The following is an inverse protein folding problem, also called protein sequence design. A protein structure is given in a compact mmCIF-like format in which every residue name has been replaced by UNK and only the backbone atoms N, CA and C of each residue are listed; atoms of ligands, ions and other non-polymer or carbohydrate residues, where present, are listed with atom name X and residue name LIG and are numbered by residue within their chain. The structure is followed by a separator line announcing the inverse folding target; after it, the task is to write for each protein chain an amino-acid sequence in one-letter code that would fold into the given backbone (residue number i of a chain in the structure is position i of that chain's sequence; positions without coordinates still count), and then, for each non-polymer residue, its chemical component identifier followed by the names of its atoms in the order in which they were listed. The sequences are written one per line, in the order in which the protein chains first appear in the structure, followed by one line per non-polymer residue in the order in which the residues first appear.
data_IF_692884194118
#
_entry.id   IF_692884194118
#
_cell.length_a   1.000
_cell.length_b   1.000
_cell.length_c   1.000
_cell.angle_alpha   90.00
_cell.angle_beta   90.00
_cell.angle_gamma   90.00
#
_symmetry.space_group_name_H-M   'P 1'
#
loop_
_entity.id
_entity.type
_entity.pdbx_description
1 polymer ?
#
# COMPACT_ATOMS: atom_id res chain seq x y z
N UNK A 1 9.37 -9.95 2.08
CA UNK A 1 8.65 -9.42 1.20
C UNK A 1 7.25 -9.48 0.97
N UNK A 2 6.39 -8.03 1.34
CA UNK A 2 4.87 -8.08 0.90
C UNK A 2 4.56 -8.19 -0.41
N UNK A 3 5.22 -9.42 -1.27
CA UNK A 3 4.67 -9.94 -2.54
C UNK A 3 5.54 -10.39 -3.66
N UNK A 4 5.80 -11.37 -4.35
CA UNK A 4 6.20 -11.71 -5.40
C UNK A 4 6.16 -11.62 -6.22
N UNK A 5 4.68 -10.52 -7.11
CA UNK A 5 4.49 -10.75 -8.30
C UNK A 5 4.14 -8.99 -8.41
N UNK A 6 4.23 -8.72 -9.66
CA UNK A 6 3.54 -7.24 -9.80
C UNK A 6 2.49 -6.95 -9.62
N UNK A 7 1.36 -8.13 -9.46
CA UNK A 7 0.00 -7.63 -8.98
C UNK A 7 -0.17 -7.28 -7.68
N UNK A 8 0.67 -8.02 -6.28
CA UNK A 8 0.47 -7.23 -5.21
C UNK A 8 1.22 -5.93 -5.13
N UNK A 9 0.18 -5.18 -4.35
CA UNK A 9 1.01 -3.42 -4.38
C UNK A 9 0.57 -2.70 -2.90
N UNK A 10 0.74 -1.64 -2.40
CA UNK A 10 -0.03 -0.95 -1.02
C UNK A 10 -1.14 -1.11 -1.15
N UNK A 11 -1.88 -0.77 -2.22
CA UNK A 11 -3.40 -0.61 -2.21
C UNK A 11 -4.12 -2.45 -1.51
N UNK A 12 -3.49 -3.15 -2.34
CA UNK A 12 -4.06 -4.94 -1.91
C UNK A 12 -3.25 -5.32 -0.67
N UNK A 13 -2.05 -4.93 -0.20
CA UNK A 13 -1.85 -5.44 0.67
C UNK A 13 -2.21 -4.82 2.13
N UNK A 14 -2.64 -3.71 1.88
CA UNK A 14 -3.37 -3.10 3.38
C UNK A 14 -4.22 -3.14 3.26
N UNK A 15 -5.42 -3.80 2.00
CA UNK A 15 -6.03 -3.98 1.95
C UNK A 15 -7.68 -3.47 1.46
N UNK A 16 -7.46 -2.02 1.78
CA UNK A 16 -8.58 -1.29 1.21
C UNK A 16 -8.83 -0.87 -0.02
N UNK A 17 -7.97 -1.63 -1.26
CA UNK A 17 -8.47 -2.03 -2.46
C UNK A 17 -9.73 -2.20 -2.43
N UNK A 18 -10.44 -3.49 -1.40
CA UNK A 18 -12.01 -4.23 -2.05
C UNK A 18 -13.01 -2.64 -1.96
N UNK A 19 -12.75 -2.01 -1.06
CA UNK A 19 -13.40 -0.73 -0.49
C UNK A 19 -13.34 0.01 -2.13
N UNK A 20 -12.34 0.46 -2.59
CA UNK A 20 -12.34 1.03 -3.84
C UNK A 20 -13.10 0.73 -5.33
N UNK A 21 -13.25 -0.52 -5.06
CA UNK A 21 -13.26 -1.69 -6.12
C UNK A 21 -15.05 -1.26 -6.17
N UNK A 22 -15.79 -1.42 -4.47
CA UNK A 22 -17.10 -1.15 -4.44
C UNK A 22 -17.71 0.25 -4.61
N UNK A 23 -16.89 0.93 -4.30
CA UNK A 23 -17.21 2.42 -5.26
C UNK A 23 -16.92 3.00 -6.41
N UNK A 24 -16.59 2.09 -7.29
CA UNK A 24 -16.09 1.94 -8.88
C UNK A 24 -17.77 1.42 -9.29
N UNK A 25 -17.83 -0.01 -8.67
CA UNK A 25 -19.12 -0.60 -8.83
C UNK A 25 -20.49 0.24 -8.40
N UNK A 26 -20.28 1.04 -8.04
CA UNK A 26 -21.52 1.75 -6.99
C UNK A 26 -21.59 2.83 -8.19
N UNK A 27 -21.12 3.36 -9.19
CA UNK A 27 -21.52 4.21 -9.97
C UNK A 27 -22.66 4.05 -11.07
N UNK A 28 -23.20 5.07 -10.96
CA UNK A 28 -24.01 5.23 -12.11
C UNK A 28 -24.11 4.06 -13.61
N UNK A 29 -22.65 4.41 -14.05
CA UNK A 29 -22.17 3.91 -15.13
C UNK A 29 -22.16 2.18 -15.26
N UNK A 30 -21.24 2.06 -14.23
CA UNK A 30 -21.43 0.86 -14.02
C UNK A 30 -22.02 -0.03 -13.59
N UNK A 31 -23.24 0.47 -13.21
CA UNK A 31 -24.43 0.19 -12.55
C UNK A 31 -25.26 -0.49 -14.09
N UNK A 32 -25.30 0.85 -15.24
CA UNK A 32 -25.91 0.04 -16.49
C UNK A 32 -25.05 -0.79 -17.08
N UNK A 33 -24.09 -1.48 -17.26
CA UNK A 33 -23.17 -1.63 -17.68
C UNK A 33 -23.21 -3.07 -16.97
N UNK A 34 -23.98 -3.63 -15.58
CA UNK A 34 -23.92 -4.69 -15.37
C UNK A 34 -22.31 -5.14 -14.20
N UNK A 35 -21.64 -3.81 -14.25
CA UNK A 35 -20.66 -4.47 -13.78
C UNK A 35 -20.08 -4.18 -12.08
N UNK A 36 -20.14 -5.31 -11.50
CA UNK A 36 -19.99 -5.81 -10.11
C UNK A 36 -17.98 -5.06 -9.60
N UNK A 37 -17.87 -5.09 -8.56
CA UNK A 37 -16.60 -4.89 -7.73
C UNK A 37 -15.74 -6.07 -8.01
N UNK A 38 -15.94 -7.19 -8.87
CA UNK A 38 -14.84 -8.13 -9.42
C UNK A 38 -14.52 -7.44 -10.68
N UNK A 39 -15.14 -6.69 -11.44
CA UNK A 39 -14.87 -5.54 -13.05
C UNK A 39 -13.80 -4.90 -12.55
N UNK A 40 -13.37 -4.37 -11.36
CA UNK A 40 -11.99 -3.38 -11.16
C UNK A 40 -11.31 -4.18 -9.92
N UNK A 41 -11.24 -5.42 -10.76
CA UNK A 41 -10.19 -6.94 -10.11
C UNK A 41 -9.01 -6.51 -11.18
N UNK A 42 -7.51 -6.33 -10.76
CA UNK A 42 -6.68 -6.87 -11.92
C UNK A 42 -6.15 -8.09 -11.97
N UNK A 43 -7.00 -8.48 -10.62
CA UNK A 43 -6.40 -9.94 -10.72
C UNK A 43 -7.31 -11.00 -11.23
N UNK A 44 -8.21 -10.52 -11.78
CA UNK A 44 -9.79 -11.52 -11.84
C UNK A 44 -9.85 -10.78 -13.39
N UNK A 45 -9.99 -12.14 -14.19
CA UNK A 45 -10.54 -12.02 -15.67
C UNK A 45 -11.51 -11.13 -15.67
N UNK A 46 -11.98 -10.63 -17.46
CA UNK A 46 -13.39 -9.47 -17.44
C UNK A 46 -12.69 -8.37 -17.32
N UNK A 47 -11.92 -7.65 -16.20
CA UNK A 47 -12.07 -6.15 -15.94
C UNK A 47 -10.29 -6.13 -16.68
N UNK A 48 -9.78 -6.66 -16.02
CA UNK A 48 -7.97 -6.55 -16.53
C UNK A 48 -7.87 -6.69 -17.77
N UNK A 49 -6.64 -5.86 -18.07
CA UNK A 49 -5.98 -6.31 -19.05
C UNK A 49 -5.40 -7.65 -19.14
N UNK A 50 -5.96 -8.03 -20.69
CA UNK A 50 -5.39 -9.79 -20.86
C UNK A 50 -4.33 -9.70 -21.60
N UNK A 51 -3.55 -8.66 -22.05
CA UNK A 51 -2.22 -8.68 -22.69
C UNK A 51 -1.08 -8.96 -21.36
N UNK A 52 -1.08 -8.48 -20.77
CA UNK A 52 -0.46 -8.33 -19.20
C UNK A 52 -1.04 -8.95 -18.05
N UNK A 53 -1.88 -9.36 -18.12
CA UNK A 53 -2.90 -10.33 -17.34
C UNK A 53 -3.03 -9.53 -15.80
N UNK A 54 -3.72 -8.07 -16.11
CA UNK A 54 -3.20 -6.83 -15.01
C UNK A 54 -2.16 -6.81 -14.27
N UNK A 55 -0.66 -7.20 -14.77
CA UNK A 55 0.53 -7.08 -14.26
C UNK A 55 0.74 -5.59 -14.33
N UNK A 56 0.53 -4.94 -15.32
CA UNK A 56 1.11 -3.61 -15.87
C UNK A 56 1.99 -3.20 -16.55
N UNK A 57 2.66 -4.77 -16.58
CA UNK A 57 4.08 -4.71 -17.59
C UNK A 57 4.26 -6.35 -18.19
N UNK A 58 4.83 -6.36 -19.37
CA UNK A 58 5.23 -7.24 -19.88
C UNK A 58 6.94 -7.62 -19.74
N UNK A 59 7.12 -8.78 -19.45
CA UNK A 59 8.87 -9.28 -19.45
C UNK A 59 8.89 -10.16 -20.49
N UNK A 60 10.09 -9.50 -21.22
CA UNK A 60 10.82 -9.61 -22.53
C UNK A 60 11.96 -10.65 -21.60
N UNK A 61 11.79 -12.21 -21.91
CA UNK A 61 12.87 -13.12 -22.29
C UNK A 61 14.35 -12.69 -22.97
N UNK A 62 15.23 -12.34 -22.37
CA UNK A 62 16.24 -12.46 -23.03
C UNK A 62 17.46 -13.62 -22.66
N UNK A 63 18.00 -14.02 -24.08
CA UNK A 63 18.46 -15.54 -23.71
C UNK A 63 19.88 -15.19 -22.82
N UNK A 64 19.96 -14.28 -23.04
CA UNK A 64 22.28 -14.25 -22.00
C UNK A 64 21.84 -12.94 -21.44
N UNK A 65 20.69 -12.37 -21.07
CA UNK A 65 20.57 -11.11 -19.87
C UNK A 65 19.31 -11.30 -18.85
N UNK A 66 19.47 -10.93 -18.14
CA UNK A 66 18.39 -10.56 -17.11
C UNK A 66 17.25 -9.90 -17.61
N UNK A 67 15.89 -10.61 -17.54
CA UNK A 67 14.68 -10.66 -18.28
C UNK A 67 13.97 -8.99 -18.08
N UNK A 68 13.94 -8.15 -18.92
CA UNK A 68 13.47 -6.79 -18.92
C UNK A 68 11.87 -6.41 -18.61
N UNK A 69 11.45 -5.95 -17.83
CA UNK A 69 10.15 -5.73 -17.37
C UNK A 69 9.34 -4.26 -18.31
N UNK A 70 9.01 -3.95 -19.55
CA UNK A 70 8.33 -2.59 -19.87
C UNK A 70 7.34 -2.76 -19.76
N UNK A 71 6.72 -1.74 -19.63
CA UNK A 71 5.20 -1.35 -19.80
C UNK A 71 4.22 -1.72 -20.54
N UNK A 72 3.14 -2.24 -20.41
CA UNK A 72 2.72 -3.04 -21.09
C UNK A 72 1.83 -2.38 -22.13
N UNK A 73 2.28 -1.85 -23.47
CA UNK A 73 1.54 -0.76 -24.86
C UNK A 73 0.51 -0.75 -24.86
N UNK A 74 -0.89 -2.43 -24.71
CA UNK A 74 -1.95 -1.99 -25.21
C UNK A 74 -2.53 -1.46 -23.91
N UNK A 75 -2.24 -1.54 -22.62
CA UNK A 75 -3.24 -0.93 -21.59
C UNK A 75 -2.10 0.30 -20.92
N UNK A 76 -0.79 0.42 -21.24
CA UNK A 76 0.15 1.81 -20.73
C UNK A 76 0.25 1.86 -19.41
N UNK A 77 0.71 0.56 -18.56
CA UNK A 77 0.63 0.62 -17.24
C UNK A 77 -0.40 0.24 -16.38
N UNK A 78 -1.78 1.16 -17.15
CA UNK A 78 -2.97 0.97 -15.70
C UNK A 78 -3.55 -0.27 -15.40
N UNK A 79 -3.23 -1.76 -16.35
CA UNK A 79 -3.70 -2.78 -15.35
C UNK A 79 -5.14 -3.23 -16.13
N UNK A 80 -5.86 -2.79 -16.74
CA UNK A 80 -7.38 -2.76 -17.10
C UNK A 80 -7.52 -2.10 -18.39
N UNK A 81 -8.19 -3.40 -19.02
CA UNK A 81 -8.80 -3.26 -20.67
C UNK A 81 -9.79 -1.70 -20.60
N UNK A 82 -9.79 -1.04 -21.75
CA UNK A 82 -10.50 0.22 -22.09
C UNK A 82 -11.52 0.25 -21.36
N UNK A 83 -12.48 -0.61 -21.49
CA UNK A 83 -14.11 -0.86 -21.11
C UNK A 83 -14.12 -0.53 -19.67
N UNK A 84 -13.25 -1.40 -18.94
CA UNK A 84 -13.27 -0.75 -17.44
C UNK A 84 -12.54 0.10 -17.12
N UNK A 85 -11.73 1.22 -17.93
CA UNK A 85 -11.32 2.32 -17.82
C UNK A 85 -11.77 3.83 -18.24
N UNK A 86 -13.19 3.21 -18.91
CA UNK A 86 -14.33 4.38 -19.26
C UNK A 86 -15.31 4.54 -18.03
N UNK A 87 -15.41 3.69 -17.02
CA UNK A 87 -15.52 3.81 -16.00
C UNK A 87 -15.26 5.16 -14.91
N UNK A 88 -15.65 5.90 -14.87
CA UNK A 88 -14.62 7.11 -13.96
C UNK A 88 -15.94 7.12 -12.78
N UNK A 89 -15.02 7.24 -11.55
CA UNK A 89 -15.73 7.70 -10.34
C UNK A 89 -14.97 9.37 -9.79
N UNK A 90 -15.12 10.31 -9.71
CA UNK A 90 -14.96 11.52 -8.90
C UNK A 90 -14.02 11.64 -10.35
N UNK A 91 -14.35 11.89 -11.80
CA UNK A 91 -13.54 12.18 -12.79
C UNK A 91 -12.29 11.39 -12.93
N UNK A 92 -11.56 10.07 -12.01
CA UNK A 92 -10.85 9.17 -12.18
C UNK A 92 -11.02 7.96 -12.60
N UNK A 93 -10.48 7.20 -13.59
CA UNK A 93 -10.80 5.82 -13.95
C UNK A 93 -10.14 5.04 -12.60
N UNK A 94 -10.19 3.82 -12.54
CA UNK A 94 -9.68 2.93 -11.33
C UNK A 94 -8.03 2.81 -11.65
N UNK A 95 -7.23 3.12 -12.70
CA UNK A 95 -6.37 2.98 -13.48
C UNK A 95 -5.29 4.56 -12.86
N UNK A 96 -6.02 5.55 -12.84
CA UNK A 96 -5.77 6.85 -12.62
C UNK A 96 -5.72 6.74 -11.06
N UNK A 97 -6.29 5.74 -10.48
CA UNK A 97 -6.43 5.91 -8.64
C UNK A 97 -5.19 5.03 -8.14
N UNK A 98 -5.76 3.99 -8.92
CA UNK A 98 -3.92 3.02 -9.10
C UNK A 98 -2.62 3.88 -9.44
N UNK A 99 -2.64 4.94 -10.28
CA UNK A 99 -1.44 5.45 -10.43
C UNK A 99 -0.92 7.10 -9.35
N UNK A 100 -2.39 7.22 -8.50
CA UNK A 100 -2.30 8.16 -7.82
C UNK A 100 -1.10 7.85 -6.75
N UNK A 101 -0.35 9.04 -6.46
CA UNK A 101 0.46 8.65 -4.58
C UNK A 101 -0.52 8.84 -3.75
N UNK A 102 0.30 8.37 -2.43
CA UNK A 102 -0.67 8.13 -0.97
C UNK A 102 -0.97 9.50 -0.55
N UNK A 103 -0.09 10.47 -1.07
CA UNK A 103 -0.71 11.80 -0.10
C UNK A 103 -2.16 12.68 -0.98
N UNK A 104 -1.99 12.09 -2.42
CA UNK A 104 -2.87 12.78 -2.91
C UNK A 104 -3.99 12.09 -2.97
N UNK A 105 -3.89 10.47 -2.77
CA UNK A 105 -4.72 9.91 -2.57
C UNK A 105 -5.59 9.94 -0.99
N UNK A 106 -5.11 10.32 -0.27
CA UNK A 106 -5.65 10.82 1.11
C UNK A 106 -6.71 12.01 0.93
N UNK A 107 -6.65 12.89 0.43
CA UNK A 107 -7.25 14.11 -0.03
C UNK A 107 -8.39 13.49 -0.95
N UNK A 108 -7.99 12.65 -1.98
CA UNK A 108 -9.21 12.54 -2.45
C UNK A 108 -10.45 11.39 -2.33
N UNK A 109 -9.69 10.45 -1.41
CA UNK A 109 -10.55 9.77 -0.52
C UNK A 109 -11.21 10.28 1.21
N UNK A 110 -10.92 11.48 1.11
CA UNK A 110 -11.19 12.15 2.41
C UNK A 110 -12.71 12.07 3.45
N UNK A 111 -13.72 11.44 1.95
CA UNK A 111 -15.30 11.33 2.48
C UNK A 111 -14.99 9.94 2.49
N UNK A 112 -14.41 8.81 2.98
CA UNK A 112 -14.19 7.27 3.14
C UNK A 112 -13.80 6.71 4.24
N UNK A 113 -13.71 6.97 4.97
CA UNK A 113 -12.84 6.75 6.80
C UNK A 113 -12.14 5.62 6.51
N UNK A 114 -12.82 4.12 5.92
CA UNK A 114 -11.76 3.23 5.51
C UNK A 114 -10.58 3.35 4.98
N UNK A 115 -10.66 3.88 3.98
CA UNK A 115 -9.87 3.95 2.44
C UNK A 115 -8.81 4.91 2.96
N UNK A 116 -9.72 6.41 3.72
CA UNK A 116 -8.51 7.38 4.06
C UNK A 116 -7.61 7.40 5.33
N UNK A 117 -8.23 6.90 6.26
CA UNK A 117 -7.47 5.74 7.88
C UNK A 117 -6.43 5.08 7.12
N UNK A 118 -6.42 3.65 6.15
CA UNK A 118 -5.45 3.18 5.38
C UNK A 118 -4.13 4.29 4.97
N UNK A 119 -4.49 4.79 3.86
CA UNK A 119 -3.95 6.12 3.38
C UNK A 119 -3.14 6.66 4.56
N UNK A 120 -3.69 7.48 5.24
CA UNK A 120 -3.28 8.27 6.52
C UNK A 120 -2.08 7.41 7.21
N UNK A 121 -2.06 5.92 7.70
CA UNK A 121 -1.57 5.43 8.11
C UNK A 121 -0.53 5.09 7.35
N UNK A 122 -0.23 5.15 6.17
CA UNK A 122 0.88 4.85 4.83
C UNK A 122 1.47 6.14 4.76
N UNK A 123 1.01 7.48 5.57
CA UNK A 123 1.69 8.56 5.03
C UNK A 123 2.11 8.89 6.24
N UNK A 124 1.82 8.66 7.65
CA UNK A 124 2.43 8.78 8.65
C UNK A 124 3.65 7.76 9.09
N UNK A 125 3.75 6.98 8.21
CA UNK A 125 5.34 5.97 7.93
C UNK A 125 6.02 6.46 6.73
N UNK A 126 6.07 8.00 6.41
CA UNK A 126 6.81 8.22 5.40
C UNK A 126 6.70 7.80 4.14
N UNK A 127 5.62 6.85 3.48
CA UNK A 127 5.48 6.26 2.51
C UNK A 127 4.19 6.97 1.18
N UNK A 128 4.20 8.60 1.69
CA UNK A 128 3.04 9.86 1.12
C UNK A 128 3.88 9.51 -0.79
N UNK A 129 4.69 9.42 -1.04
CA UNK A 129 5.63 9.10 -2.41
C UNK A 129 4.62 8.31 -3.06
N UNK A 130 4.80 7.01 -2.58
CA UNK A 130 4.49 5.52 -2.98
C UNK A 130 3.32 5.52 -3.77
N UNK A 131 3.07 5.60 -5.33
CA UNK A 131 1.79 4.93 -5.59
C UNK A 131 1.15 4.12 -5.33
N UNK A 132 0.04 3.85 -5.29
CA UNK A 132 -0.75 2.87 -4.64
C UNK A 132 -0.79 1.68 -5.16
N UNK A 133 -0.91 1.61 -6.42
CA UNK A 133 -0.56 0.43 -7.87
C UNK A 133 1.02 0.16 -7.49
N UNK A 134 2.12 0.49 -6.72
CA UNK A 134 3.38 0.44 -7.04
C UNK A 134 3.32 -1.17 -6.98
N UNK A 135 4.50 -2.22 -8.11
CA UNK A 135 4.48 -3.11 -7.41
C UNK A 135 5.29 -3.51 -6.88
N UNK A 136 4.82 -4.40 -6.14
CA UNK A 136 5.64 -5.03 -4.28
C UNK A 136 7.25 -5.41 -4.72
N UNK A 137 7.69 -5.98 -6.25
CA UNK A 137 9.32 -6.22 -6.40
C UNK A 137 9.96 -4.84 -6.67
N UNK A 138 9.43 -3.67 -6.28
CA UNK A 138 9.85 -2.60 -6.72
C UNK A 138 10.27 -1.83 -5.59
N UNK A 139 9.60 -2.40 -4.29
CA UNK A 139 10.08 -1.96 -2.93
C UNK A 139 11.03 -2.31 -2.31
N UNK A 140 11.94 -1.27 -2.01
CA UNK A 140 12.81 -1.18 -0.99
C UNK A 140 12.14 -2.31 0.73
N UNK A 141 13.41 -2.67 0.50
CA UNK A 141 13.12 -3.52 2.11
C UNK A 141 12.51 -2.54 2.92
N UNK A 142 13.08 -1.46 3.65
CA UNK A 142 12.73 -0.74 4.25
C UNK A 142 11.14 -0.32 4.30
N UNK A 143 10.60 0.44 2.67
CA UNK A 143 9.34 0.36 2.03
C UNK A 143 7.95 -0.55 1.99
N UNK A 144 8.74 -2.03 2.15
CA UNK A 144 7.57 -3.36 2.36
C UNK A 144 7.84 -3.73 3.95
N UNK A 145 8.85 -3.32 4.67
CA UNK A 145 8.34 -3.43 5.97
C UNK A 145 7.34 -2.47 6.88
N UNK A 146 7.80 -0.89 6.58
CA UNK A 146 6.74 -0.31 7.03
C UNK A 146 5.22 -0.35 6.34
N UNK A 147 4.74 -0.73 5.24
CA UNK A 147 3.67 -1.36 4.50
C UNK A 147 3.23 -2.53 5.03
N UNK A 148 4.20 -3.26 5.91
CA UNK A 148 3.55 -4.35 7.19
C UNK A 148 3.06 -3.54 8.27
N UNK A 149 3.76 -2.98 8.91
CA UNK A 149 3.48 -1.76 9.88
C UNK A 149 2.31 -1.41 9.71
N UNK A 150 1.83 -0.73 8.80
CA UNK A 150 0.56 -0.02 8.24
C UNK A 150 -0.60 -1.43 8.87
N UNK A 151 0.00 -2.21 8.12
CA UNK A 151 -1.26 -3.69 7.74
C UNK A 151 -1.68 -3.60 9.65
N UNK A 152 -0.34 -4.04 10.34
CA UNK A 152 -0.94 -4.43 12.02
C UNK A 152 -1.45 -2.95 12.48
N UNK A 153 -0.94 -1.56 12.18
CA UNK A 153 -1.82 -0.68 12.97
C UNK A 153 -3.15 -0.49 12.38
N UNK A 154 -3.48 -0.62 11.42
CA UNK A 154 -4.67 -0.86 10.65
C UNK A 154 -5.50 -2.02 11.39
N UNK A 155 -4.98 -3.09 11.90
CA UNK A 155 -5.93 -4.17 12.84
C UNK A 155 -6.11 -3.79 14.02
N UNK A 156 -5.40 -2.27 14.13
CA UNK A 156 -5.86 -1.98 15.88
C UNK A 156 -6.74 -1.49 16.20
N UNK A 157 -8.05 -1.88 16.89
CA UNK A 157 -9.10 -1.45 17.93
C UNK A 157 -9.26 -0.82 18.72
N UNK A 158 -9.00 0.34 18.84
CA UNK A 158 -9.28 1.06 20.87
C UNK A 158 -10.36 0.53 21.26
N UNK A 159 -9.95 -0.31 22.78
CA UNK A 159 -10.61 -0.34 23.54
C UNK A 159 -10.81 -1.87 23.65
N UNK A 160 -10.29 -2.92 22.73
CA UNK A 160 -10.81 -4.32 22.99
C UNK A 160 -9.49 -4.79 23.85
N UNK A 161 -9.96 -5.28 24.71
CA UNK A 161 -9.16 -5.67 25.94
C UNK A 161 -9.23 -7.44 25.39
N UNK A 162 -7.96 -8.29 26.01
CA UNK A 162 -8.17 -9.47 25.75
C UNK A 162 -7.14 -9.44 24.17
N UNK A 163 -6.67 -8.40 23.17
CA UNK A 163 -5.69 -8.97 22.09
C UNK A 163 -4.37 -9.62 22.98
N UNK A 164 -4.20 -10.73 22.24
CA UNK A 164 -2.49 -11.36 22.99
C UNK A 164 -1.23 -10.06 22.63
N UNK A 165 -0.95 -10.20 23.21
CA UNK A 165 0.29 -9.11 23.28
C UNK A 165 1.46 -9.40 22.05
N UNK A 166 1.51 -8.37 20.74
CA UNK A 166 2.34 -8.97 20.12
C UNK A 166 3.67 -8.56 19.87
N UNK A 167 5.02 -8.80 20.24
CA UNK A 167 6.39 -8.23 20.11
C UNK A 167 6.27 -8.35 18.54
N UNK A 168 6.88 -6.77 18.21
CA UNK A 168 7.48 -6.38 17.23
C UNK A 168 9.16 -6.50 17.31
N UNK A 169 9.77 -7.22 15.78
CA UNK A 169 10.97 -6.88 16.12
C UNK A 169 11.28 -5.94 14.96
N UNK A 170 11.65 -5.01 14.90
CA UNK A 170 11.96 -3.64 13.31
C UNK A 170 12.99 -3.76 13.31
N UNK A 171 13.79 -3.97 12.00
CA UNK A 171 15.36 -3.58 12.01
C UNK A 171 15.36 -2.35 10.93
N UNK A 172 16.10 -1.31 11.45
CA UNK A 172 16.44 0.00 10.99
C UNK A 172 15.14 0.95 9.92
N UNK A 173 14.24 0.57 10.72
CA UNK A 173 12.68 1.37 10.32
C UNK A 173 13.24 2.96 9.91
N UNK A 174 13.67 3.40 10.03
CA UNK A 174 13.75 4.79 9.72
C UNK A 174 15.06 4.96 8.76
N UNK A 175 15.52 4.49 8.10
CA UNK A 175 16.46 4.26 6.87
C UNK A 175 15.59 4.78 5.60
N UNK A 176 16.22 6.25 4.97
CA UNK A 176 15.37 6.30 4.07
C UNK A 176 13.98 7.36 4.64
N UNK A 177 13.94 7.39 5.60
CA UNK A 177 13.13 8.48 5.87
C UNK A 177 13.78 10.17 6.01
N UNK A 178 12.91 10.99 5.60
CA UNK A 178 13.44 12.42 6.05
C UNK A 178 13.32 12.81 7.96
N UNK A 179 14.30 13.14 8.01
CA UNK A 179 13.94 13.94 9.03
C UNK A 179 12.42 14.16 10.31
N UNK A 180 11.70 14.69 9.33
CA UNK A 180 10.34 15.26 9.64
C UNK A 180 9.36 14.02 9.86
N UNK A 181 9.86 12.86 8.75
CA UNK A 181 9.02 11.39 8.93
C UNK A 181 9.70 10.33 9.95
N UNK A 182 10.54 10.44 10.50
CA UNK A 182 11.15 10.10 11.75
C UNK A 182 10.69 10.50 12.87
N UNK A 183 10.35 11.56 12.92
CA UNK A 183 8.72 12.09 14.23
C UNK A 183 7.73 11.26 14.00
N UNK A 184 6.83 11.29 12.69
CA UNK A 184 5.61 10.33 12.65
C UNK A 184 6.13 8.85 12.85
N UNK A 185 7.20 8.29 12.28
CA UNK A 185 7.60 7.10 12.78
C UNK A 185 7.86 6.75 14.07
N UNK A 186 8.06 7.46 15.08
CA UNK A 186 8.20 7.53 16.63
C UNK A 186 6.78 7.15 16.94
N UNK A 187 5.85 8.28 16.21
CA UNK A 187 4.21 8.23 16.99
C UNK A 187 4.03 7.00 16.45
N UNK A 188 3.95 6.83 15.49
CA UNK A 188 3.40 5.28 15.08
C UNK A 188 4.05 4.19 16.36
N UNK A 189 5.21 3.88 16.39
CA UNK A 189 5.89 2.79 17.42
C UNK A 189 5.59 3.31 18.95
N UNK A 190 5.08 4.69 19.20
CA UNK A 190 4.10 5.00 20.43
C UNK A 190 3.27 4.33 20.52
N UNK A 191 2.23 4.28 19.36
CA UNK A 191 1.03 3.79 18.95
C UNK A 191 0.64 2.19 19.64
N UNK A 192 1.64 1.82 18.78
CA UNK A 192 2.43 0.06 19.01
C UNK A 192 2.29 0.09 20.21
N UNK A 193 2.77 0.44 21.57
CA UNK A 193 3.04 0.12 22.49
C UNK A 193 1.86 0.59 23.57
N UNK A 194 1.37 1.68 23.51
CA UNK A 194 0.24 1.96 23.81
C UNK A 194 -1.06 1.22 24.15
N UNK A 195 -0.97 0.58 22.61
CA UNK A 195 -2.20 -0.55 22.59
C UNK A 195 -1.85 -1.77 23.14
N UNK A 196 -0.81 -1.61 24.12
CA UNK A 196 -0.39 -3.33 25.18
C UNK A 196 0.87 -4.12 24.19
N UNK A 197 1.56 -3.64 23.07
CA UNK A 197 2.71 -4.75 22.39
C UNK A 197 3.57 -3.95 22.94
N UNK A 198 4.88 -5.00 22.79
CA UNK A 198 6.32 -4.88 22.69
C UNK A 198 6.51 -4.30 21.54
N UNK A 199 7.38 -3.74 21.49
CA UNK A 199 8.71 -3.14 19.99
C UNK A 199 9.87 -3.12 20.44
N UNK A 200 10.92 -3.82 20.10
CA UNK A 200 12.08 -4.13 19.81
C UNK A 200 12.34 -3.05 18.44
N UNK A 201 13.46 -2.11 18.73
CA UNK A 201 13.93 -1.64 17.59
C UNK A 201 15.28 -1.99 17.04
N UNK A 202 16.11 -1.84 16.65
CA UNK A 202 17.16 -2.07 15.81
C UNK A 202 17.16 -0.57 15.00
N UNK A 203 17.94 0.11 15.94
CA UNK A 203 18.55 1.25 15.01
C UNK A 203 19.72 2.22 15.83
N UNK A 204 19.92 2.87 15.09
CA UNK A 204 21.20 3.98 14.76
C UNK A 204 20.96 5.80 14.74
N UNK A 205 19.57 6.08 15.15
CA UNK A 205 19.05 7.04 14.78
C UNK A 205 18.86 7.39 16.05
N UNK A 206 19.36 8.68 16.45
CA UNK A 206 19.50 9.26 18.05
C UNK A 206 17.72 9.47 18.52
N UNK A 207 17.40 9.82 17.22
CA UNK A 207 15.59 10.54 18.17
C UNK A 207 14.93 9.50 18.36
N UNK A 208 15.40 8.28 17.73
CA UNK A 208 14.56 7.14 18.25
C UNK A 208 15.12 6.22 19.47
N UNK A 209 16.07 6.31 19.47
CA UNK A 209 16.52 6.42 20.52
C UNK A 209 16.54 6.73 21.98
N UNK A 210 16.43 8.17 21.68
CA UNK A 210 15.81 8.88 22.91
C UNK A 210 14.62 8.82 23.24
N UNK A 211 14.15 7.80 22.58
CA UNK A 211 12.15 7.75 22.53
C UNK A 211 11.74 6.79 23.52
N UNK A 212 13.21 5.97 23.60
CA UNK A 212 12.97 4.51 24.15
C UNK A 212 13.13 4.46 25.81
N UNK A 213 12.14 3.49 25.98
CA UNK A 213 11.93 3.27 27.84
C UNK A 213 13.27 2.56 28.03
N UNK A 214 13.90 1.63 27.25
CA UNK A 214 14.97 0.65 27.52
C UNK A 214 16.26 0.47 26.38
N UNK A 215 17.61 0.97 26.50
CA UNK A 215 17.98 0.95 25.59
C UNK A 215 19.49 -0.30 26.09
N UNK A 216 19.34 -1.12 24.58
CA UNK A 216 20.64 -2.00 24.92
C UNK A 216 21.59 -1.84 23.98
N UNK A 217 22.79 -1.57 24.14
CA UNK A 217 24.01 -1.19 23.90
C UNK A 217 25.00 -2.87 23.70
N UNK A 218 24.96 -3.09 22.70
CA UNK A 218 26.00 -4.36 22.04
C UNK A 218 26.94 -4.80 22.49
N UNK A 219 27.88 -2.75 21.83
CA UNK A 219 29.48 -2.91 22.23
C UNK A 219 29.69 -2.72 20.71
#
# INVERSE_FOLDING_TARGET
PIGKTPRSCPATYVGFWDDVRKLFAGTTDAKVRGYGPGRFSFNTAGGRCEACEGQGVQTIEMSFLPDVKVLCDVCGGRRFNAETLAVTWRDRSVGDVLAMCVDDAVGFFEAHPKVHHALTLLQDVGLGYLTLGQPSPTLSGGEAQRIKLVTELARLRPGREGTAQTLYVLDEPTVGLHMADVEKMVRVLHRLVDAGNTVVVIEHNLDVMAEADWIVDLG
#
